data_IF_237355702435
#
_entry.id   IF_237355702435
#
_cell.length_a   1.000
_cell.length_b   1.000
_cell.length_c   1.000
_cell.angle_alpha   90.00
_cell.angle_beta   90.00
_cell.angle_gamma   90.00
#
_symmetry.space_group_name_H-M   'P 1'
#
loop_
_entity.id
_entity.type
_entity.pdbx_description
1 polymer ?
#
# COMPACT_ATOMS: atom_id res chain seq x y z
N UNK A 1 -3.42 19.82 -5.84
CA UNK A 1 -3.19 18.36 -5.43
C UNK A 1 -2.26 17.55 -5.91
N UNK A 2 -2.53 16.21 -5.52
CA UNK A 2 -1.68 15.65 -5.58
C UNK A 2 -1.48 14.66 -6.65
N UNK A 3 0.18 14.28 -6.82
CA UNK A 3 0.55 13.94 -7.98
C UNK A 3 -0.08 12.16 -8.15
N UNK A 4 -0.65 11.50 -7.21
CA UNK A 4 -1.03 10.30 -7.56
C UNK A 4 -1.75 10.29 -6.11
N UNK A 5 -2.58 8.90 -6.13
CA UNK A 5 -3.87 7.83 -5.60
C UNK A 5 -3.50 7.62 -4.34
N UNK A 6 -1.84 7.24 -4.53
CA UNK A 6 -1.51 6.19 -3.54
C UNK A 6 -1.46 6.56 -2.34
N UNK A 7 -1.60 5.51 -1.37
CA UNK A 7 -0.94 6.20 0.04
C UNK A 7 0.49 5.83 0.08
N UNK A 8 1.20 6.79 0.96
CA UNK A 8 2.95 6.37 1.20
C UNK A 8 3.13 4.68 2.49
N UNK A 9 2.28 4.74 3.28
CA UNK A 9 2.10 3.06 3.45
C UNK A 9 1.92 2.27 2.75
N UNK A 10 1.44 2.48 1.17
CA UNK A 10 1.34 1.36 0.38
C UNK A 10 2.23 1.12 -0.50
N UNK A 11 3.57 2.19 -0.99
CA UNK A 11 4.81 2.01 -1.21
C UNK A 11 5.70 1.15 -0.46
N UNK A 12 6.88 0.55 -1.35
CA UNK A 12 8.00 -0.32 -0.96
C UNK A 12 8.79 0.71 0.04
N UNK A 13 8.70 2.26 -0.44
CA UNK A 13 9.87 2.88 0.41
C UNK A 13 9.44 2.95 1.82
N UNK A 14 7.88 2.54 2.15
CA UNK A 14 7.45 2.60 3.33
C UNK A 14 7.20 1.49 3.96
N UNK A 15 7.44 0.01 3.19
CA UNK A 15 7.20 -1.14 3.71
C UNK A 15 5.96 -1.91 3.22
N UNK A 16 6.03 -1.08 2.37
CA UNK A 16 4.65 -1.71 1.69
C UNK A 16 4.68 -2.60 0.33
N UNK A 17 3.87 -2.66 -0.63
CA UNK A 17 3.93 -3.72 -1.89
C UNK A 17 3.90 -2.71 -3.19
N UNK A 18 3.37 -1.87 -3.15
CA UNK A 18 3.56 -0.75 -4.55
C UNK A 18 4.50 0.08 -5.24
N UNK A 19 4.78 -0.05 -5.86
CA UNK A 19 6.01 0.76 -6.93
C UNK A 19 5.40 2.22 -7.41
N UNK A 20 5.75 2.91 -7.37
CA UNK A 20 5.43 4.03 -8.13
C UNK A 20 6.67 4.39 -9.77
N UNK A 21 6.05 3.58 -10.48
CA UNK A 21 6.28 3.51 -11.97
C UNK A 21 6.32 4.99 -12.65
N UNK A 22 5.56 5.81 -12.33
CA UNK A 22 5.00 7.00 -13.31
C UNK A 22 4.65 6.46 -14.25
N UNK A 23 4.67 7.55 -15.91
CA UNK A 23 3.71 7.20 -16.97
C UNK A 23 4.67 6.37 -17.93
N UNK A 24 6.05 6.34 -18.10
CA UNK A 24 7.31 5.56 -18.61
C UNK A 24 6.99 3.84 -18.97
N UNK A 25 6.65 4.18 -20.54
CA UNK A 25 6.37 2.56 -20.74
C UNK A 25 7.47 1.16 -19.92
N UNK A 26 8.79 1.87 -20.43
CA UNK A 26 9.60 0.45 -20.20
C UNK A 26 10.10 0.78 -18.70
N UNK A 27 10.02 1.74 -17.95
CA UNK A 27 10.02 1.83 -16.37
C UNK A 27 8.71 0.68 -16.33
N UNK A 28 7.67 0.82 -16.46
CA UNK A 28 6.20 0.13 -16.10
C UNK A 28 7.11 -1.62 -16.36
N UNK A 29 7.62 -1.97 -17.83
CA UNK A 29 8.22 -3.28 -18.48
C UNK A 29 8.54 -3.67 -17.29
N UNK A 30 10.00 -3.01 -16.75
CA UNK A 30 11.25 -3.21 -15.93
C UNK A 30 10.50 -3.74 -14.41
N UNK A 31 9.75 -2.78 -14.25
CA UNK A 31 8.95 -2.75 -13.20
C UNK A 31 7.87 -4.44 -12.80
N UNK A 32 7.56 -4.39 -13.77
CA UNK A 32 6.82 -5.69 -13.74
C UNK A 32 7.40 -6.98 -13.67
N UNK A 33 8.25 -7.68 -14.57
CA UNK A 33 9.36 -8.33 -14.50
C UNK A 33 10.10 -8.69 -13.19
N UNK A 34 10.57 -7.75 -12.67
CA UNK A 34 11.30 -7.48 -11.67
C UNK A 34 10.07 -7.96 -10.67
N UNK A 35 8.41 -7.40 -10.44
CA UNK A 35 7.89 -8.20 -9.42
C UNK A 35 7.82 -9.45 -9.82
N UNK A 36 7.32 -9.93 -10.92
CA UNK A 36 7.01 -11.47 -11.31
C UNK A 36 8.33 -12.16 -10.90
N UNK A 37 9.58 -11.63 -10.99
CA UNK A 37 10.62 -13.02 -10.71
C UNK A 37 11.22 -12.75 -9.21
N UNK A 38 10.69 -11.28 -8.64
CA UNK A 38 11.35 -11.43 -7.12
C UNK A 38 10.10 -11.31 -6.10
N UNK A 39 9.12 -12.31 -7.09
CA UNK A 39 7.63 -12.64 -5.87
C UNK A 39 8.18 -14.36 -5.28
N UNK A 40 9.74 -14.01 -4.43
CA UNK A 40 10.37 -14.82 -3.48
C UNK A 40 9.01 -14.67 -2.37
N UNK A 41 8.84 -15.81 -1.75
CA UNK A 41 7.73 -16.39 -0.56
C UNK A 41 7.44 -15.15 0.15
N UNK A 42 6.72 -15.09 0.58
CA UNK A 42 6.17 -13.26 1.27
C UNK A 42 7.38 -13.67 2.62
N UNK A 43 8.32 -12.59 2.63
CA UNK A 43 9.15 -11.99 3.25
C UNK A 43 9.22 -11.23 4.70
N UNK A 44 9.30 -12.19 5.65
CA UNK A 44 9.26 -11.55 6.73
C UNK A 44 8.82 -9.89 7.39
N UNK A 45 9.28 -9.34 6.30
CA UNK A 45 8.85 -8.16 5.89
C UNK A 45 8.04 -7.16 5.10
N UNK A 46 7.03 -7.85 4.99
CA UNK A 46 5.57 -7.58 4.58
C UNK A 46 5.21 -7.01 5.86
N UNK A 47 4.97 -5.14 5.52
CA UNK A 47 4.47 -4.60 7.05
C UNK A 47 2.81 -4.89 7.08
N UNK A 48 2.48 -5.67 7.39
CA UNK A 48 0.54 -5.61 7.37
C UNK A 48 0.49 -3.87 8.32
N UNK A 49 -0.16 -3.10 7.73
CA UNK A 49 -0.18 -1.71 7.82
C UNK A 49 -1.21 -1.77 9.50
N UNK A 50 -1.06 -1.37 10.16
CA UNK A 50 -1.71 -0.89 12.10
C UNK A 50 -3.29 -0.67 11.73
N UNK A 51 -4.03 -1.05 12.17
CA UNK A 51 -5.78 -1.56 12.25
C UNK A 51 -6.35 -2.17 10.75
N UNK A 52 -5.47 -2.84 9.92
CA UNK A 52 -5.79 -3.53 8.75
C UNK A 52 -6.40 -4.91 9.40
N UNK A 53 -7.62 -4.51 10.59
CA UNK A 53 -7.88 -5.99 10.78
C UNK A 53 -9.41 -6.51 10.46
N UNK A 54 -9.89 -5.07 9.51
CA UNK A 54 -11.30 -5.13 8.77
C UNK A 54 -12.10 -4.86 9.90
N UNK A 55 -11.65 -3.92 10.92
CA UNK A 55 -12.84 -3.39 11.70
C UNK A 55 -12.85 -1.92 11.45
N UNK A 56 -12.73 -1.42 10.18
CA UNK A 56 -12.72 -0.07 9.95
C UNK A 56 -14.06 0.72 10.06
N UNK A 57 -15.33 0.10 10.17
CA UNK A 57 -16.54 0.57 9.95
C UNK A 57 -17.08 0.59 11.44
N UNK A 58 -16.73 -0.34 12.26
CA UNK A 58 -16.55 -0.09 13.71
C UNK A 58 -16.21 0.82 14.12
N UNK A 59 -14.92 1.21 14.06
CA UNK A 59 -14.20 2.23 14.67
C UNK A 59 -14.47 3.82 13.85
N UNK A 60 -15.42 3.76 13.01
CA UNK A 60 -16.07 5.19 12.22
C UNK A 60 -17.23 5.24 12.92
N UNK A 61 -18.09 4.35 13.04
CA UNK A 61 -19.25 4.54 13.89
C UNK A 61 -19.05 4.90 15.42
N UNK A 62 -18.17 4.38 16.08
CA UNK A 62 -17.76 4.38 17.44
C UNK A 62 -17.01 6.30 17.18
N UNK A 63 -16.60 6.60 16.41
CA UNK A 63 -15.80 7.79 16.54
C UNK A 63 -16.90 9.15 16.01
N UNK A 64 -18.00 8.51 15.45
CA UNK A 64 -18.76 9.75 15.00
C UNK A 64 -19.98 10.17 16.53
N UNK A 65 -20.34 8.92 17.19
CA UNK A 65 -20.79 9.05 18.46
C UNK A 65 -20.34 9.26 19.17
N UNK A 66 -19.06 9.21 19.71
CA UNK A 66 -18.38 10.06 20.74
C UNK A 66 -18.36 11.34 20.98
N UNK A 67 -18.26 12.27 19.90
CA UNK A 67 -18.15 13.66 19.55
C UNK A 67 -19.40 14.56 20.27
N UNK A 68 -19.97 13.74 21.01
CA UNK A 68 -21.34 14.76 21.96
C UNK A 68 -21.00 15.66 23.37
#
# INVERSE_FOLDING_TARGET
>A
MRETTERPVTLVEHSGVSELTGPDPDKIRTSFHRFLSDFRSPSSDLCIPPLWDGKTAVRIVEAICSVQ
#
